data_IF_951714786637
#
_entry.id   IF_951714786637
#
_cell.length_a   1.000
_cell.length_b   1.000
_cell.length_c   1.000
_cell.angle_alpha   90.00
_cell.angle_beta   90.00
_cell.angle_gamma   90.00
#
_symmetry.space_group_name_H-M   'P 1'
#
loop_
_entity.id
_entity.type
_entity.pdbx_description
1 polymer ?
#
# COMPACT_ATOMS: atom_id res chain seq x y z
N UNK A 1 17.31 29.88 12.26
CA UNK A 1 17.32 29.04 13.05
C UNK A 1 16.71 27.83 12.69
N UNK A 2 17.47 26.83 12.41
CA UNK A 2 17.27 25.14 11.96
C UNK A 2 15.58 25.10 12.73
N UNK A 3 14.81 24.76 11.67
CA UNK A 3 13.34 23.77 12.20
C UNK A 3 13.20 22.98 11.51
N UNK A 4 13.62 22.18 10.57
CA UNK A 4 13.38 20.71 10.35
C UNK A 4 14.40 19.78 10.67
N UNK A 5 13.02 18.69 10.70
CA UNK A 5 13.64 17.35 11.82
C UNK A 5 13.34 16.62 10.49
N UNK A 6 14.85 15.62 10.35
CA UNK A 6 14.58 15.10 9.51
C UNK A 6 14.14 13.65 10.16
N UNK A 7 12.49 12.93 9.88
CA UNK A 7 12.22 11.55 10.48
C UNK A 7 13.04 10.40 9.22
N UNK A 8 13.92 9.84 9.55
CA UNK A 8 14.50 8.37 9.23
C UNK A 8 15.87 8.43 8.66
N UNK A 9 16.84 7.88 9.50
CA UNK A 9 18.16 8.17 9.25
C UNK A 9 19.00 7.25 7.79
N UNK A 10 18.01 6.67 6.98
CA UNK A 10 18.35 5.82 6.26
C UNK A 10 18.84 6.47 4.64
N UNK A 11 19.09 5.58 3.60
CA UNK A 11 18.90 6.33 2.03
C UNK A 11 18.59 7.57 1.85
N UNK A 12 16.68 8.42 2.28
CA UNK A 12 16.26 8.83 2.03
C UNK A 12 16.42 9.98 2.98
N UNK A 13 17.09 9.91 4.20
CA UNK A 13 17.50 10.84 5.27
C UNK A 13 18.62 11.29 5.13
N UNK A 14 19.59 10.74 4.01
CA UNK A 14 21.10 11.42 3.86
C UNK A 14 20.28 12.54 2.24
N UNK A 15 19.38 11.67 1.51
CA UNK A 15 19.04 12.66 0.48
C UNK A 15 18.42 14.33 0.57
N UNK A 16 17.43 14.02 1.92
CA UNK A 16 16.98 14.80 2.52
C UNK A 16 17.63 16.14 3.47
N UNK A 17 18.28 15.74 3.98
CA UNK A 17 19.77 16.15 4.37
C UNK A 17 20.70 17.33 3.84
N UNK A 18 20.99 15.88 2.13
CA UNK A 18 21.46 17.10 1.24
C UNK A 18 20.63 17.84 0.25
N UNK A 19 19.62 17.76 0.42
CA UNK A 19 18.61 18.75 -0.15
C UNK A 19 18.39 19.74 0.53
N UNK A 20 17.63 19.82 1.65
CA UNK A 20 17.65 21.09 2.37
C UNK A 20 18.60 21.74 3.09
N UNK A 21 20.20 21.05 3.16
CA UNK A 21 21.06 21.63 3.94
C UNK A 21 21.05 22.03 5.16
N UNK A 22 22.48 21.85 6.35
CA UNK A 22 22.78 21.96 7.54
C UNK A 22 22.20 22.89 8.05
N UNK A 23 21.97 24.32 7.66
CA UNK A 23 21.68 25.67 7.98
C UNK A 23 20.07 25.20 8.37
N UNK A 24 19.34 24.16 7.53
CA UNK A 24 17.63 23.89 7.39
C UNK A 24 17.53 23.03 8.58
N UNK A 25 18.22 21.95 8.55
CA UNK A 25 17.81 20.60 9.34
C UNK A 25 18.28 20.74 10.87
N UNK A 26 17.59 20.57 12.01
CA UNK A 26 17.77 20.60 13.18
C UNK A 26 18.35 19.20 13.50
N UNK A 27 17.69 18.39 13.66
CA UNK A 27 17.91 16.71 13.81
C UNK A 27 17.26 15.82 13.01
N UNK A 28 17.93 14.98 13.46
CA UNK A 28 17.05 13.21 12.84
C UNK A 28 16.00 12.95 14.02
N UNK A 29 15.05 12.37 13.66
CA UNK A 29 14.35 11.12 14.48
C UNK A 29 14.21 9.83 13.86
N UNK A 30 14.68 8.58 14.12
CA UNK A 30 14.47 7.12 13.84
C UNK A 30 14.21 6.14 15.31
N UNK A 31 13.09 5.57 14.28
CA UNK A 31 12.49 4.56 15.20
C UNK A 31 13.44 3.50 15.86
N UNK A 32 14.22 3.48 15.71
CA UNK A 32 15.03 2.82 15.95
C UNK A 32 16.11 3.25 17.51
N UNK A 33 15.75 2.82 18.62
CA UNK A 33 16.41 3.36 19.88
C UNK A 33 18.02 3.21 20.19
N UNK A 34 18.29 2.13 19.12
CA UNK A 34 19.82 2.12 19.79
C UNK A 34 20.80 3.07 18.79
N UNK A 35 19.95 3.92 17.80
CA UNK A 35 20.59 5.11 17.09
C UNK A 35 20.25 6.89 18.12
N UNK A 36 19.53 6.54 18.60
CA UNK A 36 19.25 7.08 19.59
C UNK A 36 20.67 8.17 20.85
N UNK A 37 20.65 9.22 20.54
CA UNK A 37 21.60 10.08 21.29
C UNK A 37 22.91 9.66 19.94
N UNK A 38 23.45 9.31 18.90
CA UNK A 38 24.12 9.23 18.70
C UNK A 38 24.17 10.32 17.50
N UNK A 39 24.87 10.80 16.29
CA UNK A 39 24.62 11.93 15.77
C UNK A 39 25.30 11.53 14.20
N UNK A 40 24.22 11.98 13.18
CA UNK A 40 24.44 11.98 12.06
C UNK A 40 24.70 13.56 11.39
N UNK A 41 25.64 13.59 10.61
CA UNK A 41 25.90 15.33 10.19
C UNK A 41 26.50 16.06 10.76
N UNK A 42 26.50 15.38 12.34
CA UNK A 42 26.57 16.18 13.79
C UNK A 42 25.43 17.09 14.05
N UNK A 43 24.47 16.15 13.72
CA UNK A 43 22.64 16.35 14.10
C UNK A 43 22.57 15.23 14.43
N UNK A 44 22.17 15.62 16.13
CA UNK A 44 21.66 14.56 16.82
C UNK A 44 20.58 13.98 16.45
N UNK A 45 19.92 12.22 16.46
CA UNK A 45 19.67 11.73 16.48
C UNK A 45 18.49 11.16 17.61
N UNK A 46 17.07 11.83 17.60
CA UNK A 46 16.42 11.21 18.83
C UNK A 46 14.82 10.50 18.27
N UNK A 47 14.33 9.72 19.40
CA UNK A 47 13.06 9.00 19.09
C UNK A 47 12.07 9.88 18.68
N UNK A 48 10.96 9.88 17.71
CA UNK A 48 10.28 10.58 17.62
C UNK A 48 9.21 10.80 18.94
N UNK A 49 9.41 9.99 19.92
CA UNK A 49 8.78 10.32 21.31
C UNK A 49 9.17 11.56 22.03
N UNK A 50 10.52 11.90 21.91
CA UNK A 50 11.30 12.66 22.12
C UNK A 50 11.10 14.18 21.52
N UNK A 51 10.30 14.33 20.38
CA UNK A 51 9.39 15.49 19.55
C UNK A 51 9.20 16.06 20.93
N UNK A 52 9.42 17.52 20.98
CA UNK A 52 9.15 18.10 22.54
C UNK A 52 7.78 18.91 22.04
N UNK A 53 6.69 19.29 23.16
CA UNK A 53 5.53 19.99 22.68
C UNK A 53 5.63 21.11 22.43
N UNK A 54 6.86 21.37 22.04
CA UNK A 54 7.17 22.82 20.67
C UNK A 54 7.05 22.39 19.43
N UNK A 55 6.29 21.24 18.62
CA UNK A 55 6.51 20.75 18.01
C UNK A 55 6.03 21.46 16.69
N UNK A 56 4.66 22.34 16.89
CA UNK A 56 4.53 23.74 16.10
C UNK A 56 5.09 24.42 15.78
N UNK A 57 6.54 24.56 15.93
CA UNK A 57 7.55 25.15 15.89
C UNK A 57 8.46 24.67 14.36
N UNK A 58 8.00 23.00 14.76
CA UNK A 58 9.32 22.53 13.95
C UNK A 58 8.45 21.68 12.58
N UNK A 59 8.99 21.94 11.22
CA UNK A 59 8.46 21.02 9.94
C UNK A 59 9.09 19.53 10.48
N UNK A 60 8.15 18.43 10.36
CA UNK A 60 8.52 17.21 9.86
C UNK A 60 8.81 16.78 8.39
N UNK A 61 9.83 15.99 7.96
CA UNK A 61 10.42 15.52 6.87
C UNK A 61 10.53 14.52 7.14
N UNK A 62 9.36 13.74 6.35
CA UNK A 62 9.26 11.93 6.07
C UNK A 62 9.97 11.54 5.28
N UNK A 63 11.30 11.13 5.87
CA UNK A 63 12.34 10.55 4.95
C UNK A 63 12.32 9.24 4.76
N UNK A 64 11.61 8.13 3.92
CA UNK A 64 11.66 6.97 3.72
C UNK A 64 10.66 6.30 2.55
N UNK A 65 10.54 5.29 2.85
CA UNK A 65 9.51 4.68 0.80
C UNK A 65 8.30 5.19 1.57
N UNK A 66 6.99 5.15 0.68
CA UNK A 66 5.95 6.07 0.29
C UNK A 66 4.98 5.34 1.68
N UNK A 67 4.94 3.95 1.65
CA UNK A 67 4.86 3.06 2.18
C UNK A 67 5.00 2.89 4.00
N UNK A 68 6.19 3.34 4.09
CA UNK A 68 6.59 3.65 5.70
C UNK A 68 6.39 5.05 5.92
N UNK A 69 6.45 6.03 4.64
CA UNK A 69 6.13 7.13 5.64
C UNK A 69 4.58 7.29 5.76
N UNK A 70 3.70 6.60 5.37
CA UNK A 70 2.19 6.08 6.16
C UNK A 70 2.39 6.14 7.19
N UNK A 71 3.08 4.96 7.78
CA UNK A 71 3.18 4.70 8.92
C UNK A 71 3.44 5.83 10.12
N UNK A 72 4.60 6.15 10.04
CA UNK A 72 5.36 7.15 10.07
C UNK A 72 4.64 8.38 10.68
N UNK A 73 3.67 8.75 9.55
CA UNK A 73 2.63 9.85 9.62
C UNK A 73 1.38 9.73 10.51
N UNK A 74 1.20 8.43 10.47
CA UNK A 74 0.23 7.47 11.44
C UNK A 74 0.59 7.44 12.76
N UNK A 75 1.90 7.21 13.14
CA UNK A 75 2.57 7.08 14.43
C UNK A 75 2.18 8.58 15.09
N UNK A 76 2.89 9.52 14.25
CA UNK A 76 2.93 11.04 14.81
C UNK A 76 1.33 11.78 14.41
N UNK A 77 1.02 11.51 14.03
CA UNK A 77 -0.47 11.76 14.54
C UNK A 77 -1.23 11.03 15.75
N UNK A 78 -0.99 9.89 16.04
CA UNK A 78 -1.53 9.08 17.45
C UNK A 78 -0.60 10.10 18.47
N UNK A 79 0.59 10.66 18.16
CA UNK A 79 1.43 12.04 19.20
C UNK A 79 0.76 13.23 19.10
N UNK A 80 -0.35 13.32 18.30
CA UNK A 80 -1.03 14.83 18.04
C UNK A 80 0.33 15.87 17.41
N UNK A 81 1.13 15.27 16.94
CA UNK A 81 1.90 15.75 15.68
C UNK A 81 1.10 15.63 14.31
N UNK A 82 0.86 16.89 14.02
CA UNK A 82 0.03 16.65 12.94
C UNK A 82 1.49 17.36 11.37
N UNK A 83 2.09 18.53 11.56
CA UNK A 83 3.00 19.22 10.59
C UNK A 83 4.12 18.22 10.19
N UNK A 84 3.56 17.38 9.34
CA UNK A 84 4.48 16.61 8.58
C UNK A 84 4.37 16.45 7.20
N UNK A 85 5.39 16.45 5.97
CA UNK A 85 5.26 16.39 4.69
C UNK A 85 6.51 15.29 4.35
N UNK A 86 5.96 14.51 3.07
CA UNK A 86 7.02 13.44 2.47
C UNK A 86 7.80 14.20 2.05
N UNK A 87 9.08 13.57 2.34
CA UNK A 87 10.37 14.37 1.31
C UNK A 87 10.31 13.89 -0.20
N UNK A 88 10.14 12.78 -0.99
CA UNK A 88 9.14 12.31 -2.15
C UNK A 88 8.97 13.73 -2.49
N UNK A 89 7.63 13.86 -1.77
CA UNK A 89 6.65 15.18 -2.60
C UNK A 89 7.23 16.70 -2.45
N UNK A 90 7.68 16.83 -1.53
CA UNK A 90 8.32 18.14 -1.33
C UNK A 90 9.71 18.94 -2.25
N UNK A 91 10.43 17.45 -2.35
CA UNK A 91 11.69 17.61 -3.74
C UNK A 91 10.82 17.33 -4.76
N UNK A 92 10.32 16.42 -5.15
CA UNK A 92 9.45 16.52 -6.61
C UNK A 92 9.19 18.06 -6.77
N UNK A 93 7.80 18.53 -5.91
CA UNK A 93 7.16 19.54 -5.86
C UNK A 93 7.97 20.78 -6.31
N UNK A 94 9.18 20.67 -5.47
CA UNK A 94 10.24 22.24 -5.31
C UNK A 94 10.76 22.26 -7.17
N UNK A 95 11.22 20.52 -7.50
CA UNK A 95 12.01 20.63 -8.79
C UNK A 95 11.34 20.82 -9.75
N UNK A 96 9.77 20.64 -9.65
CA UNK A 96 9.12 21.12 -10.64
C UNK A 96 8.54 22.25 -11.00
N UNK A 97 9.34 23.62 -10.45
CA UNK A 97 9.19 24.84 -10.10
C UNK A 97 7.94 25.02 -10.21
N UNK A 98 7.05 24.57 -9.20
CA UNK A 98 5.74 24.72 -8.59
C UNK A 98 5.66 26.20 -7.57
N UNK A 99 6.96 25.66 -6.45
CA UNK A 99 7.65 26.56 -5.78
C UNK A 99 8.91 26.53 -5.43
N UNK A 100 9.41 27.56 -4.92
CA UNK A 100 11.12 28.44 -4.96
C UNK A 100 11.43 27.69 -3.49
N UNK A 101 12.46 27.18 -3.61
CA UNK A 101 12.90 26.42 -2.29
C UNK A 101 12.85 27.43 -1.17
N UNK A 102 13.63 28.87 -1.35
CA UNK A 102 13.45 29.89 -0.67
C UNK A 102 11.95 30.65 -0.05
N UNK A 103 11.03 30.27 -0.95
CA UNK A 103 9.65 30.45 -0.91
C UNK A 103 9.67 29.39 0.50
N UNK A 104 9.58 28.02 0.31
CA UNK A 104 9.32 27.19 1.14
C UNK A 104 10.23 27.06 2.39
N UNK A 105 11.28 27.61 2.31
CA UNK A 105 11.96 27.79 3.93
C UNK A 105 11.21 28.81 4.26
N UNK A 106 10.84 30.14 3.73
CA UNK A 106 10.21 31.30 4.41
C UNK A 106 9.03 30.45 5.02
N UNK A 107 8.22 30.20 4.49
CA UNK A 107 6.78 30.09 4.72
C UNK A 107 6.42 28.60 5.33
N UNK A 108 7.69 27.79 5.12
CA UNK A 108 7.39 26.29 6.24
C UNK A 108 6.37 26.44 7.61
N UNK A 109 6.52 27.40 8.33
CA UNK A 109 5.71 27.81 9.76
C UNK A 109 4.45 28.72 9.37
N UNK A 110 4.16 28.87 8.17
CA UNK A 110 2.84 29.40 7.92
C UNK A 110 2.01 27.88 8.21
N UNK A 111 1.05 27.80 8.97
CA UNK A 111 -0.33 26.67 9.26
C UNK A 111 -0.60 26.59 7.72
N UNK A 112 -1.37 27.69 6.98
CA UNK A 112 -2.16 27.35 5.96
C UNK A 112 -1.37 27.55 4.46
N UNK A 113 -0.07 27.12 4.29
CA UNK A 113 0.36 27.31 3.63
C UNK A 113 0.99 25.36 3.81
N UNK A 114 1.49 25.11 4.72
CA UNK A 114 1.86 23.93 4.56
C UNK A 114 0.26 22.55 5.07
N UNK A 115 -0.92 23.40 5.08
CA UNK A 115 -2.12 22.89 5.34
C UNK A 115 -2.51 22.93 3.58
N UNK A 116 -2.28 23.31 2.92
CA UNK A 116 -2.09 23.55 1.37
C UNK A 116 -1.19 22.25 1.07
N UNK A 117 0.33 22.72 1.08
CA UNK A 117 0.74 21.67 0.91
C UNK A 117 0.29 19.90 1.57
N UNK A 118 -0.16 19.67 2.47
CA UNK A 118 -0.61 18.66 3.23
C UNK A 118 -1.65 18.15 2.17
N UNK A 119 -2.62 18.75 1.95
CA UNK A 119 -3.63 18.41 0.53
C UNK A 119 -3.37 18.51 -0.62
N UNK A 120 -2.22 18.92 -1.39
CA UNK A 120 -1.39 18.43 -2.21
C UNK A 120 -1.03 17.50 -2.27
N UNK A 121 -0.89 16.74 -1.43
CA UNK A 121 0.42 15.58 -1.14
C UNK A 121 -0.83 14.27 -0.95
N UNK A 122 -1.80 14.37 -0.25
CA UNK A 122 -2.67 13.68 -0.29
C UNK A 122 -3.17 13.60 -1.30
N UNK A 123 -3.50 14.77 -2.45
CA UNK A 123 -4.39 14.43 -3.58
C UNK A 123 -3.51 13.89 -4.57
N UNK A 124 -2.43 13.84 -4.18
CA UNK A 124 -1.27 12.93 -5.49
C UNK A 124 -1.49 11.26 -4.56
N UNK A 125 -1.34 11.27 -3.56
CA UNK A 125 -1.30 10.01 -2.43
C UNK A 125 -2.59 9.06 -3.15
N UNK A 126 -3.66 9.55 -3.61
CA UNK A 126 -5.00 9.65 -3.73
C UNK A 126 -5.10 9.22 -5.21
N UNK A 127 -4.60 9.88 -5.93
CA UNK A 127 -4.39 9.75 -7.81
C UNK A 127 -3.50 8.71 -7.61
N UNK A 128 -2.21 8.13 -7.23
CA UNK A 128 -1.36 6.76 -7.58
C UNK A 128 -2.07 5.77 -6.99
N UNK A 129 -2.88 5.66 -5.73
CA UNK A 129 -3.90 4.85 -5.40
C UNK A 129 -4.99 4.28 -6.83
N UNK A 130 -5.22 5.39 -6.34
CA UNK A 130 -6.28 4.50 -8.11
C UNK A 130 -5.69 4.12 -9.67
N UNK A 131 -4.65 4.91 -10.25
CA UNK A 131 -3.95 4.44 -11.04
C UNK A 131 -3.22 2.77 -10.57
N UNK A 132 -3.07 2.82 -9.27
CA UNK A 132 -2.79 1.18 -9.17
C UNK A 132 -4.09 0.38 -9.17
N UNK A 133 -5.30 1.03 -8.74
CA UNK A 133 -6.18 0.26 -8.65
C UNK A 133 -6.91 -0.39 -10.30
N UNK A 134 -6.62 1.02 -11.21
CA UNK A 134 -7.34 1.06 -12.24
C UNK A 134 -6.12 -0.10 -13.23
N UNK A 135 -4.81 0.14 -13.20
CA UNK A 135 -4.18 -0.80 -13.41
C UNK A 135 -3.94 -2.21 -13.12
N UNK A 136 -4.29 -2.79 -11.79
CA UNK A 136 -4.43 -3.97 -11.54
C UNK A 136 -6.13 -4.35 -12.22
N UNK A 137 -6.58 -3.52 -12.11
CA UNK A 137 -8.05 -3.99 -12.65
C UNK A 137 -8.01 -4.59 -14.35
N UNK A 138 -7.00 -4.04 -14.72
CA UNK A 138 -6.64 -4.07 -16.50
C UNK A 138 -6.32 -5.05 -16.77
N UNK A 139 -5.12 -5.88 -15.44
CA UNK A 139 -4.21 -6.87 -15.97
C UNK A 139 -4.57 -7.95 -15.44
N UNK A 140 -5.39 -8.35 -13.98
CA UNK A 140 -6.43 -8.78 -13.22
C UNK A 140 -7.60 -9.32 -13.52
N UNK A 141 -7.93 -8.86 -14.54
CA UNK A 141 -9.46 -9.68 -15.13
C UNK A 141 -9.45 -10.55 -15.43
N UNK A 142 -10.35 -11.18 -14.10
CA UNK A 142 -10.52 -12.62 -13.80
C UNK A 142 -11.09 -13.51 -14.51
N UNK A 143 -11.66 -12.83 -15.32
CA UNK A 143 -13.32 -13.04 -16.54
C UNK A 143 -11.94 -13.22 -18.11
N UNK A 144 -11.11 -12.76 -17.93
CA UNK A 144 -10.12 -13.35 -19.43
C UNK A 144 -8.97 -14.27 -18.74
N UNK A 145 -8.83 -15.07 -17.72
CA UNK A 145 -7.34 -15.88 -17.34
C UNK A 145 -7.68 -16.72 -17.27
N UNK A 146 -6.41 -17.47 -18.51
CA UNK A 146 -6.29 -18.39 -19.23
C UNK A 146 -6.12 -19.49 -19.04
N UNK A 147 -6.53 -20.91 -19.18
CA UNK A 147 -6.69 -21.91 -18.44
C UNK A 147 -5.56 -22.13 -17.48
N UNK A 148 -5.75 -22.85 -16.68
CA UNK A 148 -4.32 -23.72 -15.76
C UNK A 148 -3.86 -24.63 -17.20
N UNK A 149 -2.51 -24.53 -16.59
CA UNK A 149 -1.21 -25.86 -17.39
C UNK A 149 -1.15 -26.47 -16.25
N UNK A 150 -0.11 -27.57 -16.82
CA UNK A 150 0.85 -28.67 -15.98
C UNK A 150 0.22 -29.48 -15.26
N UNK A 151 0.49 -29.49 -14.06
CA UNK A 151 -0.15 -30.42 -13.38
C UNK A 151 -1.44 -30.26 -12.40
N UNK A 152 -1.92 -29.11 -12.57
CA UNK A 152 -2.84 -28.21 -12.02
C UNK A 152 -3.94 -28.59 -13.46
N UNK A 153 -3.90 -28.40 -14.26
CA UNK A 153 -4.24 -28.53 -15.79
C UNK A 153 -4.92 -30.33 -15.62
N UNK A 154 -3.89 -31.07 -15.35
CA UNK A 154 -4.36 -32.66 -15.52
C UNK A 154 -5.09 -32.83 -13.97
N UNK A 155 -5.06 -32.39 -12.82
CA UNK A 155 -5.53 -32.70 -12.20
C UNK A 155 -7.67 -31.63 -12.45
N UNK A 156 -7.50 -30.85 -12.91
CA UNK A 156 -8.86 -30.84 -13.24
C UNK A 156 -9.71 -31.24 -14.38
N UNK A 157 -8.86 -31.94 -15.36
CA UNK A 157 -9.80 -32.94 -16.25
C UNK A 157 -10.02 -34.11 -15.42
N UNK A 158 -9.33 -35.16 -14.36
CA UNK A 158 -9.21 -35.66 -13.86
C UNK A 158 -10.40 -35.99 -13.07
N UNK A 159 -10.31 -34.44 -12.09
CA UNK A 159 -11.67 -34.63 -11.30
C UNK A 159 -13.11 -34.18 -12.28
N UNK A 160 -12.74 -33.80 -13.37
CA UNK A 160 -14.30 -33.86 -14.30
C UNK A 160 -14.39 -35.14 -14.60
N UNK A 161 -13.39 -35.77 -15.29
CA UNK A 161 -13.55 -37.25 -15.86
C UNK A 161 -14.22 -38.19 -14.23
N UNK A 162 -14.18 -37.58 -12.98
CA UNK A 162 -14.48 -38.14 -11.46
C UNK A 162 -16.10 -38.04 -11.40
N UNK A 163 -16.74 -36.28 -12.00
CA UNK A 163 -18.01 -35.92 -11.72
C UNK A 163 -18.69 -36.39 -12.90
N UNK A 164 -17.84 -36.71 -14.11
CA UNK A 164 -18.81 -37.37 -15.35
C UNK A 164 -19.76 -38.38 -14.61
N UNK A 165 -18.60 -39.50 -14.03
CA UNK A 165 -18.58 -40.77 -13.36
C UNK A 165 -20.09 -40.91 -12.43
N UNK A 166 -19.96 -39.73 -11.27
CA UNK A 166 -20.44 -38.90 -10.03
C UNK A 166 -22.20 -39.31 -10.68
N UNK A 167 -22.77 -38.25 -11.87
CA UNK A 167 -23.40 -37.47 -12.17
C UNK A 167 -24.07 -38.76 -12.95
N UNK A 168 -23.74 -39.52 -13.42
CA UNK A 168 -24.28 -40.74 -13.97
C UNK A 168 -24.75 -41.27 -13.60
N UNK A 169 -23.84 -42.16 -12.45
CA UNK A 169 -24.40 -43.02 -11.41
C UNK A 169 -25.56 -42.21 -10.40
N UNK A 170 -25.53 -40.91 -10.38
CA UNK A 170 -26.83 -40.45 -9.76
C UNK A 170 -27.92 -40.13 -10.27
N UNK A 171 -28.17 -39.97 -11.55
CA UNK A 171 -29.18 -40.11 -12.38
C UNK A 171 -29.65 -41.33 -12.57
N UNK A 172 -28.78 -42.63 -12.55
CA UNK A 172 -29.12 -43.96 -12.63
C UNK A 172 -30.23 -44.32 -11.78
N UNK A 173 -30.03 -43.57 -10.23
CA UNK A 173 -30.71 -43.75 -9.26
C UNK A 173 -32.18 -42.79 -8.83
N UNK A 174 -31.88 -42.00 -9.91
CA UNK A 174 -32.99 -40.83 -9.16
C UNK A 174 -32.57 -39.80 -9.46
N UNK A 175 -31.09 -39.22 -8.79
CA UNK A 175 -30.33 -37.94 -8.04
C UNK A 175 -30.15 -37.17 -9.06
N UNK A 176 -30.30 -35.66 -8.65
CA UNK A 176 -29.46 -34.49 -9.97
C UNK A 176 -28.87 -34.03 -8.94
N UNK A 177 -27.73 -34.38 -9.70
CA UNK A 177 -26.14 -33.60 -8.82
C UNK A 177 -25.91 -32.04 -9.66
N UNK A 178 -26.02 -30.99 -9.09
CA UNK A 178 -25.75 -29.73 -9.83
C UNK A 178 -24.34 -29.19 -9.74
N UNK A 179 -23.86 -28.33 -10.12
CA UNK A 179 -21.93 -27.50 -9.60
C UNK A 179 -22.59 -26.18 -8.72
N UNK A 180 -22.03 -26.24 -7.72
CA UNK A 180 -22.39 -25.19 -6.73
C UNK A 180 -20.96 -24.33 -6.63
N UNK A 181 -20.95 -23.04 -6.59
CA UNK A 181 -20.12 -22.38 -5.93
C UNK A 181 -19.04 -21.87 -7.19
N UNK A 182 -17.73 -21.84 -6.80
CA UNK A 182 -16.79 -21.50 -7.78
C UNK A 182 -16.86 -22.66 -9.20
N UNK A 183 -16.78 -23.63 -9.00
CA UNK A 183 -17.46 -24.85 -10.49
C UNK A 183 -18.36 -24.32 -11.29
N UNK A 184 -19.75 -23.87 -10.32
CA UNK A 184 -21.00 -23.30 -11.51
C UNK A 184 -20.28 -21.84 -12.27
N UNK A 185 -19.85 -21.25 -11.13
CA UNK A 185 -19.42 -20.16 -12.14
C UNK A 185 -18.11 -19.93 -12.69
N UNK A 186 -17.22 -21.06 -13.24
CA UNK A 186 -16.04 -21.44 -13.83
C UNK A 186 -17.02 -21.80 -15.10
N UNK A 187 -18.39 -22.46 -15.15
CA UNK A 187 -18.55 -23.17 -16.44
C UNK A 187 -19.31 -22.39 -17.21
N UNK A 188 -20.09 -21.54 -16.52
CA UNK A 188 -20.66 -19.83 -17.71
C UNK A 188 -19.95 -19.30 -17.90
N UNK A 189 -18.94 -18.39 -16.75
CA UNK A 189 -17.99 -17.48 -17.38
C UNK A 189 -16.59 -17.67 -18.16
N UNK A 190 -15.84 -18.87 -17.33
CA UNK A 190 -14.81 -19.24 -18.35
C UNK A 190 -15.01 -20.53 -19.19
N UNK A 191 -16.11 -21.26 -19.29
CA UNK A 191 -16.46 -22.77 -19.94
C UNK A 191 -15.59 -23.40 -19.84
N UNK A 192 -15.22 -23.70 -18.44
CA UNK A 192 -14.76 -24.88 -17.37
C UNK A 192 -14.07 -24.56 -16.26
N UNK A 193 -12.87 -24.95 -15.43
CA UNK A 193 -12.80 -24.44 -14.54
C UNK A 193 -12.35 -23.03 -14.33
N UNK A 194 -12.82 -22.38 -13.40
CA UNK A 194 -11.98 -21.47 -12.58
C UNK A 194 -10.39 -21.40 -12.97
N UNK A 195 -9.73 -20.90 -13.59
CA UNK A 195 -8.15 -21.31 -13.82
C UNK A 195 -7.11 -21.63 -12.76
N UNK A 196 -7.46 -21.02 -11.21
CA UNK A 196 -6.47 -20.97 -9.84
C UNK A 196 -7.56 -22.21 -9.15
N UNK A 197 -8.77 -23.25 -9.57
CA UNK A 197 -9.40 -24.03 -9.11
C UNK A 197 -8.57 -25.45 -9.32
N UNK A 198 -9.26 -26.20 -7.84
CA UNK A 198 -8.48 -27.64 -7.88
C UNK A 198 -9.67 -28.57 -7.60
N UNK A 199 -10.50 -28.26 -7.00
CA UNK A 199 -11.78 -29.32 -6.68
C UNK A 199 -12.91 -29.10 -7.29
N UNK A 200 -13.91 -30.24 -7.08
CA UNK A 200 -15.01 -30.00 -7.68
C UNK A 200 -16.34 -30.02 -6.00
N UNK A 201 -17.03 -28.63 -6.36
CA UNK A 201 -18.25 -28.86 -5.06
C UNK A 201 -19.59 -29.13 -6.55
N UNK A 202 -20.18 -30.17 -5.52
CA UNK A 202 -21.74 -30.20 -6.08
C UNK A 202 -22.87 -30.14 -5.17
N UNK A 203 -23.75 -30.26 -4.99
CA UNK A 203 -25.30 -29.96 -4.63
C UNK A 203 -26.32 -30.85 -4.89
N UNK A 204 -27.09 -31.35 -4.31
CA UNK A 204 -28.47 -31.91 -4.49
C UNK A 204 -29.51 -31.14 -3.83
N UNK A 205 -31.15 -31.33 -4.66
CA UNK A 205 -31.98 -30.81 -3.77
C UNK A 205 -31.94 -31.56 -2.52
N UNK A 206 -32.85 -30.58 -1.53
CA UNK A 206 -32.83 -30.91 -0.04
C UNK A 206 -33.80 -32.19 -0.15
N UNK A 207 -34.32 -32.47 -0.95
CA UNK A 207 -35.38 -33.81 -1.14
C UNK A 207 -34.94 -34.58 -1.30
N UNK A 208 -33.92 -34.67 -2.00
CA UNK A 208 -33.13 -35.64 -3.13
C UNK A 208 -31.89 -36.26 -1.71
N UNK A 209 -32.04 -35.78 -0.94
CA UNK A 209 -30.90 -35.91 0.25
C UNK A 209 -31.36 -36.37 1.52
N UNK A 210 -32.70 -37.02 1.62
CA UNK A 210 -33.69 -37.92 2.96
C UNK A 210 -34.01 -38.93 2.51
#
# INVERSE_FOLDING_TARGET
MSKIIVFGTGKYGKEAYDFFGDDNVLCFADNNAALTGKYLYEKEIILPSDIQSHYKEYLIILAAREELCIEMEYQLMKMGIENSLNFIFIRDYILSGRIDFNEFIDRYLDDAYIYKLKYKQELRKEKQCLEKIEFFQQIADIRHLKPARGKLRKRQKESLDLLIKVDRYARNIGLNVILEGGNLLGAIRNGGFVPWDDDIDVVMLRNEYN
#
